data_IF_806225962894
#
_entry.id   IF_806225962894
#
_cell.length_a   1.000
_cell.length_b   1.000
_cell.length_c   1.000
_cell.angle_alpha   90.00
_cell.angle_beta   90.00
_cell.angle_gamma   90.00
#
_symmetry.space_group_name_H-M   'P 1'
#
loop_
_entity.id
_entity.type
_entity.pdbx_description
1 polymer ?
#
# COMPACT_ATOMS: atom_id res chain seq x y z
N UNK A 1 31.98 50.12 24.80
CA UNK A 1 32.16 48.91 24.08
C UNK A 1 30.82 48.55 23.37
N UNK A 2 31.23 49.02 21.55
CA UNK A 2 29.70 49.55 20.39
C UNK A 2 29.32 48.31 20.29
N UNK A 3 27.96 48.46 20.63
CA UNK A 3 27.02 47.31 20.09
C UNK A 3 27.00 47.05 18.74
N UNK A 4 27.77 46.18 18.20
CA UNK A 4 28.11 45.70 16.73
C UNK A 4 26.92 45.37 16.25
N UNK A 5 25.44 45.69 17.34
CA UNK A 5 24.71 44.61 16.79
C UNK A 5 23.05 44.79 16.59
N UNK A 6 23.11 46.29 16.63
CA UNK A 6 21.99 47.34 16.22
C UNK A 6 22.09 47.85 14.77
N UNK A 7 21.30 47.86 14.05
CA UNK A 7 21.28 49.23 12.83
C UNK A 7 21.25 50.73 13.48
N UNK A 8 21.35 51.44 12.56
CA UNK A 8 21.64 52.95 13.03
C UNK A 8 20.03 53.55 13.26
N UNK A 9 19.22 52.71 13.10
CA UNK A 9 17.76 53.18 13.96
C UNK A 9 17.13 52.36 14.56
N UNK A 10 18.38 51.66 15.64
CA UNK A 10 18.40 50.62 16.49
C UNK A 10 16.99 49.51 16.63
N UNK A 11 17.15 49.11 15.13
CA UNK A 11 16.60 48.08 14.98
C UNK A 11 17.76 46.60 14.98
N UNK A 12 17.60 45.43 15.42
CA UNK A 12 18.11 44.64 15.44
C UNK A 12 18.44 43.75 13.98
N UNK A 13 19.80 43.49 13.55
CA UNK A 13 20.27 43.05 12.31
C UNK A 13 19.28 41.84 12.39
N UNK A 14 19.46 41.20 12.98
CA UNK A 14 18.65 39.78 12.77
C UNK A 14 17.88 39.63 13.48
N UNK A 15 16.46 39.25 12.83
CA UNK A 15 15.01 39.09 13.49
C UNK A 15 15.41 38.15 14.32
N UNK A 16 14.86 38.27 15.77
CA UNK A 16 14.44 37.35 16.57
C UNK A 16 13.09 37.07 15.85
N UNK A 17 13.11 35.54 15.63
CA UNK A 17 11.73 34.92 15.37
C UNK A 17 11.11 34.11 17.03
N UNK A 18 10.80 35.54 17.87
CA UNK A 18 9.43 34.73 18.71
C UNK A 18 8.22 34.64 18.16
N UNK A 19 7.85 33.87 17.40
CA UNK A 19 6.74 33.31 17.39
C UNK A 19 6.48 32.04 18.51
N UNK A 20 6.58 32.97 19.42
CA UNK A 20 5.65 32.30 20.39
C UNK A 20 3.78 32.10 20.41
N UNK A 21 3.49 31.95 18.76
CA UNK A 21 2.14 31.33 18.59
C UNK A 21 1.81 30.01 19.39
N UNK A 22 1.08 30.27 20.73
CA UNK A 22 0.24 28.66 20.80
C UNK A 22 -0.54 28.56 19.54
N UNK A 23 -0.22 27.60 18.71
CA UNK A 23 -0.69 27.08 17.56
C UNK A 23 -2.08 26.52 18.07
N UNK A 24 -3.06 27.13 18.12
CA UNK A 24 -4.49 26.95 18.09
C UNK A 24 -4.37 25.46 17.19
N UNK A 25 -4.60 24.48 18.11
CA UNK A 25 -4.61 23.23 17.56
C UNK A 25 -5.94 23.61 16.88
N UNK A 26 -5.84 23.78 15.32
CA UNK A 26 -7.51 23.96 14.04
C UNK A 26 -7.23 22.18 14.82
N UNK A 27 -8.62 22.27 15.17
CA UNK A 27 -9.40 21.18 15.05
C UNK A 27 -9.81 21.02 13.80
N UNK A 28 -8.99 19.32 13.34
CA UNK A 28 -8.90 18.60 11.72
C UNK A 28 -10.21 18.91 11.29
N UNK A 29 -10.58 19.11 10.22
CA UNK A 29 -11.90 19.32 9.82
C UNK A 29 -12.48 17.95 10.24
N UNK A 30 -13.80 18.31 10.16
CA UNK A 30 -14.60 17.23 10.69
C UNK A 30 -15.19 15.99 9.22
N UNK A 31 -14.08 14.82 8.88
CA UNK A 31 -14.23 14.53 7.58
C UNK A 31 -15.20 13.40 7.39
N UNK A 32 -16.12 13.63 6.58
CA UNK A 32 -17.31 12.90 6.66
C UNK A 32 -17.31 11.30 6.90
N UNK A 33 -17.35 10.42 7.83
CA UNK A 33 -17.47 9.41 8.05
C UNK A 33 -17.65 8.50 6.43
N UNK A 34 -18.38 8.69 5.65
CA UNK A 34 -18.71 8.02 4.52
C UNK A 34 -17.09 8.53 3.57
N UNK A 35 -17.18 9.62 3.49
CA UNK A 35 -15.52 9.71 2.62
C UNK A 35 -14.51 8.69 3.08
N UNK A 36 -14.12 8.44 4.24
CA UNK A 36 -12.83 7.68 4.76
C UNK A 36 -13.07 6.11 4.06
N UNK A 37 -14.34 5.79 4.19
CA UNK A 37 -15.00 3.88 2.88
C UNK A 37 -14.65 3.89 1.95
N UNK A 38 -15.22 5.61 1.70
CA UNK A 38 -15.16 5.90 -0.09
C UNK A 38 -13.22 5.67 -0.68
N UNK A 39 -12.93 6.95 0.01
CA UNK A 39 -11.70 6.83 0.43
C UNK A 39 -10.54 5.09 0.09
N UNK A 40 -11.28 4.43 1.15
CA UNK A 40 -10.70 2.71 0.90
C UNK A 40 -11.06 2.39 -0.43
N UNK A 41 -12.19 2.57 -0.63
CA UNK A 41 -12.64 1.70 -2.19
C UNK A 41 -11.98 2.02 -2.95
N UNK A 42 -11.61 3.55 -3.32
CA UNK A 42 -10.91 3.58 -4.26
C UNK A 42 -9.05 3.43 -4.44
N UNK A 43 -8.65 2.50 -3.30
CA UNK A 43 -7.65 2.20 -3.36
C UNK A 43 -6.80 1.09 -4.29
N UNK A 44 -5.79 1.54 -4.77
CA UNK A 44 -5.42 0.24 -5.88
C UNK A 44 -4.77 -0.46 -5.52
N UNK A 45 -4.51 -2.35 -5.79
CA UNK A 45 -3.51 -2.95 -5.54
C UNK A 45 -2.69 -2.31 -4.87
N UNK A 46 -1.54 -1.78 -5.65
CA UNK A 46 -0.02 -1.30 -5.29
C UNK A 46 0.24 -0.40 -4.34
N UNK A 47 -1.00 0.61 -4.37
CA UNK A 47 -1.05 1.36 -2.91
C UNK A 47 -1.64 0.44 -1.85
N UNK A 48 -2.26 -0.59 -1.83
CA UNK A 48 -2.81 -1.46 -0.63
C UNK A 48 -1.48 -2.06 -0.47
N UNK A 49 -0.10 -2.61 -1.16
CA UNK A 49 0.65 -3.66 -1.03
C UNK A 49 1.61 -2.33 -0.25
N UNK A 50 1.79 -1.49 -0.91
CA UNK A 50 3.06 0.06 -0.01
C UNK A 50 2.32 0.13 1.58
N UNK A 51 0.62 0.39 1.65
CA UNK A 51 0.53 0.61 2.82
C UNK A 51 0.83 -0.64 4.06
N UNK A 52 0.64 -1.97 3.30
CA UNK A 52 1.03 -2.71 4.43
C UNK A 52 2.37 -3.52 4.68
N UNK A 53 2.98 -3.11 3.59
CA UNK A 53 5.13 -2.89 3.89
C UNK A 53 5.51 -1.65 4.78
N UNK A 54 4.07 -0.84 5.09
CA UNK A 54 4.42 0.53 6.12
C UNK A 54 4.24 0.06 6.97
N UNK A 55 2.93 -0.05 7.45
CA UNK A 55 2.26 -0.89 8.45
C UNK A 55 3.42 -2.18 8.96
N UNK A 56 3.76 -2.67 8.24
CA UNK A 56 4.81 -3.68 8.56
C UNK A 56 6.02 -3.57 9.36
N UNK A 57 6.45 -2.08 8.81
CA UNK A 57 7.31 -1.76 9.78
C UNK A 57 7.19 -0.49 10.46
N UNK A 58 5.75 -0.32 10.90
CA UNK A 58 5.82 0.70 11.96
C UNK A 58 5.80 -0.14 13.73
N UNK A 59 6.45 0.70 14.39
CA UNK A 59 6.44 -0.02 15.82
C UNK A 59 5.18 0.05 16.56
N UNK A 60 3.65 0.66 15.87
CA UNK A 60 2.67 0.78 16.18
C UNK A 60 1.43 -0.32 15.92
N UNK A 61 2.07 -0.90 14.72
CA UNK A 61 1.43 -1.96 14.06
C UNK A 61 1.10 -2.87 14.55
N UNK A 62 2.22 -3.86 15.72
CA UNK A 62 2.05 -4.97 16.33
C UNK A 62 1.61 -5.00 17.99
N UNK A 63 1.42 -3.95 18.51
CA UNK A 63 0.31 -3.67 19.71
C UNK A 63 -0.71 -3.14 19.55
N UNK A 64 -2.32 -3.23 19.56
CA UNK A 64 -3.39 -2.40 20.09
C UNK A 64 -2.96 -1.50 20.80
N UNK A 65 -3.59 -0.44 20.63
CA UNK A 65 -3.68 0.96 21.51
C UNK A 65 -4.49 0.91 22.52
N UNK A 66 -4.08 0.09 23.70
CA UNK A 66 -5.17 0.33 24.97
C UNK A 66 -6.26 1.44 25.09
N UNK A 67 -5.90 2.51 25.05
CA UNK A 67 -6.95 3.75 24.77
C UNK A 67 -8.00 3.40 23.49
N UNK A 68 -7.59 2.78 22.48
CA UNK A 68 -8.25 2.93 21.49
C UNK A 68 -9.65 1.39 21.73
N UNK A 69 -8.60 0.86 22.22
CA UNK A 69 -9.55 -1.11 23.10
C UNK A 69 -10.45 -0.38 24.09
N UNK A 70 -10.11 0.86 24.52
CA UNK A 70 -10.94 0.86 25.60
C UNK A 70 -12.29 1.91 25.21
N UNK A 71 -12.24 2.66 24.14
CA UNK A 71 -12.99 3.76 23.36
C UNK A 71 -13.73 2.60 22.65
N UNK A 72 -13.32 1.14 21.69
CA UNK A 72 -14.04 0.38 21.42
C UNK A 72 -14.87 0.20 22.16
N UNK A 73 -14.67 -0.27 23.40
CA UNK A 73 -15.80 -1.02 24.53
C UNK A 73 -16.73 0.07 24.74
N UNK A 74 -16.25 1.08 25.52
CA UNK A 74 -17.58 1.95 25.68
C UNK A 74 -18.18 2.62 24.27
N UNK A 75 -18.13 2.31 23.52
CA UNK A 75 -18.90 2.94 22.24
C UNK A 75 -19.57 1.70 20.81
N UNK A 76 -19.71 0.47 21.47
CA UNK A 76 -19.73 -0.86 20.77
C UNK A 76 -21.33 -0.08 19.35
N UNK A 77 -22.11 0.73 19.81
CA UNK A 77 -23.15 1.12 18.60
C UNK A 77 -22.45 1.59 17.71
N UNK A 78 -21.09 2.91 17.97
CA UNK A 78 -20.60 3.23 16.99
C UNK A 78 -19.66 2.57 16.21
N UNK A 79 -18.75 1.67 17.27
CA UNK A 79 -18.05 0.97 16.13
C UNK A 79 -19.06 -0.04 15.22
N UNK A 80 -19.91 -0.71 15.77
CA UNK A 80 -20.94 -1.37 14.93
C UNK A 80 -21.35 -0.52 12.73
N UNK A 81 -21.98 0.55 13.69
CA UNK A 81 -22.07 1.26 12.25
C UNK A 81 -20.94 1.81 12.09
N UNK A 82 -19.70 1.88 12.04
CA UNK A 82 -18.23 2.52 11.62
C UNK A 82 -18.20 0.64 10.73
N UNK A 83 -18.19 0.00 10.89
CA UNK A 83 -18.14 -1.24 10.51
C UNK A 83 -19.00 -2.03 9.26
N UNK A 84 -20.46 -1.26 9.45
CA UNK A 84 -21.34 -1.71 8.80
C UNK A 84 -21.11 -0.32 7.06
N UNK A 85 -20.37 0.51 7.69
CA UNK A 85 -19.90 1.60 6.15
C UNK A 85 -19.19 0.95 5.78
N UNK A 86 -17.95 0.57 6.23
CA UNK A 86 -16.88 -0.05 5.80
C UNK A 86 -17.34 -1.01 5.16
N UNK A 87 -18.33 -2.40 5.91
CA UNK A 87 -18.63 -3.22 4.92
C UNK A 87 -19.41 -2.60 3.42
N UNK A 88 -20.32 -1.85 3.78
CA UNK A 88 -20.87 -1.01 2.85
C UNK A 88 -20.00 -0.53 1.26
N UNK A 89 -19.28 -0.26 1.60
CA UNK A 89 -18.13 0.50 0.33
C UNK A 89 -17.55 -0.82 0.02
N UNK A 90 -16.53 -1.42 1.11
CA UNK A 90 -15.63 -2.15 0.51
C UNK A 90 -16.46 -3.63 0.31
N UNK A 91 -17.23 -3.88 0.48
CA UNK A 91 -17.59 -5.53 0.95
C UNK A 91 -17.05 -6.77 1.60
N UNK A 92 -17.12 -7.73 0.83
CA UNK A 92 -15.88 -8.90 1.07
C UNK A 92 -14.52 -8.65 0.71
N UNK A 93 -13.53 -9.17 1.54
CA UNK A 93 -12.02 -9.11 1.11
C UNK A 93 -11.74 -9.80 -0.38
N UNK A 94 -12.63 -10.82 -0.37
CA UNK A 94 -12.53 -10.68 -2.52
C UNK A 94 -13.17 -9.53 -3.29
N UNK A 95 -14.28 -9.31 -3.05
CA UNK A 95 -14.71 -8.06 -3.50
C UNK A 95 -14.07 -6.85 -3.33
N UNK A 96 -12.67 -6.67 -2.55
CA UNK A 96 -12.14 -5.39 -2.25
C UNK A 96 -11.11 -5.66 -3.18
N UNK A 97 -10.43 -6.40 -3.11
CA UNK A 97 -9.46 -6.89 -3.93
C UNK A 97 -9.86 -6.81 -5.14
N UNK A 98 -10.89 -7.35 -5.79
CA UNK A 98 -11.45 -7.15 -7.72
C UNK A 98 -11.24 -5.48 -7.70
N UNK A 99 -12.18 -4.79 -6.60
CA UNK A 99 -12.39 -3.36 -7.04
C UNK A 99 -10.37 -2.59 -7.12
N UNK A 100 -10.02 -3.05 -5.87
CA UNK A 100 -8.06 -2.66 -6.30
C UNK A 100 -7.60 -2.91 -7.26
N UNK A 101 -7.86 -4.15 -7.80
CA UNK A 101 -7.65 -4.32 -9.25
C UNK A 101 -7.72 -3.54 -9.74
N UNK A 102 -9.27 -3.41 -10.18
CA UNK A 102 -9.76 -2.58 -11.75
C UNK A 102 -9.09 -1.39 -11.24
N UNK A 103 -9.15 -0.58 -10.16
CA UNK A 103 -8.25 0.68 -10.05
C UNK A 103 -6.39 0.77 -10.58
N UNK A 104 -6.24 -0.58 -10.60
CA UNK A 104 -4.75 -0.41 -10.93
C UNK A 104 -4.93 -0.90 -12.06
N UNK A 105 -6.19 -1.28 -12.91
CA UNK A 105 -5.43 -1.89 -14.27
C UNK A 105 -6.43 -0.58 -15.04
N UNK A 106 -6.64 0.50 -14.65
CA UNK A 106 -7.45 1.54 -15.25
C UNK A 106 -6.32 2.53 -14.90
N UNK A 107 -5.49 2.76 -13.89
CA UNK A 107 -4.06 3.79 -13.76
C UNK A 107 -2.78 3.09 -14.91
N UNK A 108 -2.93 1.23 -14.97
CA UNK A 108 -1.57 0.68 -16.17
C UNK A 108 -2.21 1.07 -17.30
N UNK A 109 -3.68 1.41 -18.05
CA UNK A 109 -3.84 1.11 -19.05
C UNK A 109 -3.74 1.87 -19.70
N UNK A 110 -2.87 3.16 -19.62
CA UNK A 110 -1.76 4.18 -20.72
C UNK A 110 -0.79 3.63 -20.64
N UNK A 111 -0.05 3.05 -20.04
CA UNK A 111 1.17 1.87 -19.86
C UNK A 111 1.26 1.02 -20.70
N UNK A 112 0.07 0.22 -20.98
CA UNK A 112 -0.11 -0.70 -21.41
C UNK A 112 -0.54 -0.61 -22.67
N UNK A 113 -1.13 0.75 -23.30
CA UNK A 113 -1.42 1.00 -24.96
C UNK A 113 -0.02 1.46 -25.40
N UNK A 114 0.77 2.13 -24.34
CA UNK A 114 1.82 2.91 -24.62
C UNK A 114 2.98 1.90 -25.36
N UNK A 115 3.31 0.33 -24.70
CA UNK A 115 3.87 -0.92 -24.70
C UNK A 115 3.20 -1.90 -26.25
N UNK A 116 1.77 -1.54 -25.91
CA UNK A 116 1.32 -2.26 -27.00
C UNK A 116 1.61 -1.60 -28.60
N UNK A 117 1.86 -0.20 -28.43
CA UNK A 117 2.24 0.75 -29.90
C UNK A 117 3.40 0.62 -30.43
N UNK A 118 4.42 0.47 -29.06
CA UNK A 118 5.96 0.12 -29.04
C UNK A 118 6.53 -1.47 -29.32
N UNK A 119 5.32 -2.85 -29.87
CA UNK A 119 5.37 -3.45 -30.14
C UNK A 119 6.47 -4.64 -28.88
N UNK A 120 6.56 -4.04 -27.88
CA UNK A 120 6.78 -4.54 -26.66
C UNK A 120 6.35 -5.76 -26.07
N UNK A 121 4.70 -5.73 -26.25
CA UNK A 121 3.74 -7.24 -25.77
C UNK A 121 4.45 -8.10 -26.45
N UNK A 122 4.60 -8.56 -27.90
CA UNK A 122 5.29 -9.43 -28.84
C UNK A 122 6.65 -9.86 -28.12
N UNK A 123 7.11 -9.16 -27.78
CA UNK A 123 8.42 -9.15 -27.63
C UNK A 123 8.61 -9.63 -26.51
N UNK A 124 8.08 -9.54 -25.18
CA UNK A 124 7.93 -10.20 -23.98
C UNK A 124 7.08 -11.69 -24.02
N UNK A 125 6.32 -11.68 -25.00
CA UNK A 125 5.77 -12.80 -25.44
C UNK A 125 6.26 -13.70 -25.54
N UNK A 126 7.35 -13.74 -26.73
CA UNK A 126 7.96 -14.47 -27.45
C UNK A 126 9.52 -14.85 -26.56
N UNK A 127 9.62 -13.77 -25.93
CA UNK A 127 10.83 -14.04 -24.64
C UNK A 127 10.37 -15.23 -23.61
N UNK A 128 9.07 -15.26 -23.18
CA UNK A 128 8.22 -15.97 -22.60
C UNK A 128 8.37 -17.19 -23.30
N UNK A 129 7.97 -17.18 -24.06
CA UNK A 129 8.09 -18.98 -25.00
C UNK A 129 8.90 -19.34 -25.29
N UNK A 130 10.05 -18.60 -25.74
CA UNK A 130 11.41 -19.39 -25.79
C UNK A 130 12.11 -19.33 -24.63
N UNK A 131 11.90 -18.68 -23.36
CA UNK A 131 11.99 -19.20 -21.96
C UNK A 131 11.46 -20.93 -21.28
N UNK A 132 10.36 -20.85 -21.89
CA UNK A 132 9.17 -21.90 -21.60
C UNK A 132 10.21 -23.18 -22.86
N UNK A 133 10.00 -22.56 -23.85
CA UNK A 133 10.95 -24.04 -25.02
C UNK A 133 11.97 -24.60 -24.55
N UNK A 134 12.81 -23.58 -23.68
CA UNK A 134 14.44 -23.90 -23.31
C UNK A 134 14.16 -24.45 -22.26
N UNK A 135 13.00 -24.66 -21.23
CA UNK A 135 12.88 -25.72 -20.00
C UNK A 135 12.13 -26.63 -20.08
N UNK A 136 11.51 -26.75 -21.55
CA UNK A 136 10.72 -27.91 -21.55
C UNK A 136 11.61 -29.09 -22.56
N UNK A 137 12.53 -28.38 -23.20
CA UNK A 137 13.38 -29.54 -24.31
C UNK A 137 14.09 -30.37 -23.77
N UNK A 138 15.19 -30.00 -22.63
CA UNK A 138 16.22 -30.61 -21.86
C UNK A 138 15.00 -32.22 -21.57
N UNK A 139 14.17 -31.98 -20.37
CA UNK A 139 13.91 -33.06 -20.02
C UNK A 139 12.68 -33.70 -20.93
N UNK A 140 11.97 -33.36 -22.10
CA UNK A 140 11.19 -33.83 -23.10
C UNK A 140 12.74 -34.94 -23.50
N UNK A 141 13.18 -34.13 -23.93
CA UNK A 141 14.54 -35.10 -24.92
C UNK A 141 15.43 -36.16 -24.09
N UNK A 142 15.38 -36.26 -22.91
CA UNK A 142 16.17 -36.97 -21.93
C UNK A 142 15.13 -38.36 -21.68
N UNK A 143 13.77 -37.88 -21.95
CA UNK A 143 12.71 -38.80 -22.04
C UNK A 143 12.49 -39.72 -22.98
N UNK A 144 12.82 -39.05 -24.08
CA UNK A 144 12.61 -38.93 -25.48
C UNK A 144 13.67 -40.76 -26.13
N UNK A 145 14.74 -40.25 -25.28
CA UNK A 145 15.83 -40.98 -25.68
C UNK A 145 16.22 -41.65 -24.19
N UNK A 146 16.37 -41.87 -23.45
CA UNK A 146 16.77 -42.46 -22.00
C UNK A 146 15.93 -41.99 -21.05
N UNK A 147 14.63 -43.19 -21.05
CA UNK A 147 13.20 -42.99 -20.58
C UNK A 147 13.70 -43.58 -18.77
N UNK A 148 14.90 -44.17 -18.33
CA UNK A 148 14.90 -45.26 -17.27
C UNK A 148 16.09 -45.08 -16.76
N UNK A 149 16.60 -43.50 -17.25
CA UNK A 149 18.05 -42.82 -16.44
C UNK A 149 17.38 -41.56 -15.52
N UNK A 150 17.03 -42.32 -14.34
CA UNK A 150 16.49 -40.90 -13.37
C UNK A 150 16.93 -40.05 -12.76
N UNK A 151 18.60 -40.05 -13.30
CA UNK A 151 19.44 -39.58 -12.76
C UNK A 151 19.82 -38.56 -13.58
N UNK A 152 20.08 -38.70 -14.85
CA UNK A 152 20.31 -37.36 -16.00
C UNK A 152 18.53 -36.56 -15.54
N UNK A 153 17.41 -37.56 -15.37
CA UNK A 153 15.97 -36.31 -15.18
C UNK A 153 16.27 -35.86 -14.16
N UNK A 154 16.84 -35.99 -13.03
CA UNK A 154 17.06 -35.34 -11.72
C UNK A 154 18.21 -34.17 -12.26
N UNK A 155 19.01 -34.84 -12.47
CA UNK A 155 20.02 -33.58 -12.76
C UNK A 155 19.03 -32.43 -13.98
N UNK A 156 19.00 -32.92 -15.11
CA UNK A 156 18.18 -31.83 -16.11
C UNK A 156 16.87 -31.09 -15.51
N UNK A 157 16.10 -31.30 -14.11
CA UNK A 157 15.03 -31.29 -13.22
C UNK A 157 16.00 -29.65 -12.45
N UNK A 158 16.64 -30.23 -11.89
CA UNK A 158 17.68 -29.27 -10.99
C UNK A 158 18.22 -27.98 -11.91
N UNK A 159 19.03 -28.17 -13.10
CA UNK A 159 19.12 -27.14 -13.87
C UNK A 159 17.97 -26.43 -14.65
N UNK A 160 17.27 -26.85 -15.04
CA UNK A 160 15.83 -26.12 -15.13
C UNK A 160 15.75 -25.33 -14.42
N UNK A 161 15.53 -25.94 -13.15
CA UNK A 161 15.08 -25.29 -11.88
C UNK A 161 16.03 -24.18 -11.58
N UNK A 162 16.57 -24.37 -11.61
CA UNK A 162 17.91 -23.11 -11.66
C UNK A 162 17.98 -21.80 -12.64
N UNK A 163 17.59 -22.49 -13.56
CA UNK A 163 17.45 -22.04 -14.85
C UNK A 163 16.33 -20.66 -14.74
N UNK A 164 15.41 -21.67 -14.46
CA UNK A 164 14.01 -20.78 -14.74
C UNK A 164 13.45 -19.88 -13.30
N UNK A 165 14.55 -19.74 -11.98
CA UNK A 165 14.72 -18.85 -11.16
C UNK A 165 15.24 -17.77 -11.97
N UNK A 166 16.48 -17.85 -12.18
CA UNK A 166 18.05 -17.48 -13.13
C UNK A 166 17.04 -15.76 -13.76
N UNK A 167 16.76 -16.81 -14.84
CA UNK A 167 16.62 -16.28 -16.35
C UNK A 167 14.96 -15.62 -16.63
N UNK A 168 13.89 -16.06 -15.14
CA UNK A 168 12.69 -15.55 -15.17
C UNK A 168 12.75 -14.20 -14.40
N UNK A 169 13.75 -13.96 -13.47
CA UNK A 169 13.95 -13.15 -12.34
C UNK A 169 14.64 -12.10 -14.23
N UNK A 170 15.37 -12.72 -14.82
CA UNK A 170 16.24 -12.05 -15.46
C UNK A 170 15.14 -11.01 -16.60
N UNK A 171 14.37 -11.79 -17.17
CA UNK A 171 13.26 -11.52 -17.87
C UNK A 171 12.68 -10.29 -17.50
N UNK A 172 12.03 -10.61 -16.10
CA UNK A 172 11.21 -9.89 -15.49
C UNK A 172 11.68 -8.47 -15.20
N UNK A 173 12.89 -8.40 -15.16
CA UNK A 173 13.74 -7.27 -14.85
C UNK A 173 13.87 -6.36 -16.13
N UNK A 174 14.31 -6.94 -17.01
CA UNK A 174 14.85 -6.76 -18.24
C UNK A 174 13.54 -5.67 -19.28
N UNK A 175 12.30 -6.81 -18.77
CA UNK A 175 10.88 -6.71 -19.31
C UNK A 175 10.02 -5.22 -18.96
N UNK A 176 10.48 -4.99 -17.55
CA UNK A 176 10.01 -3.86 -16.76
C UNK A 176 8.27 -4.14 -16.81
N UNK A 177 8.20 -5.81 -16.42
CA UNK A 177 6.53 -5.95 -16.65
C UNK A 177 6.03 -5.60 -15.51
N UNK A 178 4.68 -4.72 -15.08
CA UNK A 178 4.41 -5.19 -13.63
C UNK A 178 4.09 -6.18 -13.06
N UNK A 179 4.89 -6.04 -11.73
CA UNK A 179 4.61 -7.40 -11.14
C UNK A 179 3.00 -7.51 -10.39
N UNK A 180 2.30 -8.22 -10.23
CA UNK A 180 0.78 -8.14 -9.55
C UNK A 180 1.67 -7.56 -7.90
N UNK A 181 0.76 -7.55 -6.90
CA UNK A 181 1.35 -7.23 -5.83
C UNK A 181 0.77 -8.29 -4.98
N UNK A 182 1.62 -9.35 -4.35
CA UNK A 182 0.74 -10.62 -3.37
C UNK A 182 0.49 -10.08 -2.18
N UNK A 183 -0.92 -9.39 -2.33
CA UNK A 183 -1.21 -9.44 -0.83
C UNK A 183 -2.01 -10.72 0.12
N UNK A 184 -1.30 -11.16 1.23
CA UNK A 184 -1.96 -11.98 1.89
C UNK A 184 -3.62 -11.46 2.92
N UNK A 185 -4.20 -12.86 3.03
CA UNK A 185 -5.72 -12.21 3.53
C UNK A 185 -5.61 -11.23 5.13
N UNK A 186 -4.72 -11.64 5.90
CA UNK A 186 -4.59 -11.15 7.37
C UNK A 186 -4.22 -9.95 7.37
N UNK A 187 -3.36 -9.47 6.67
CA UNK A 187 -2.44 -8.38 6.37
C UNK A 187 -4.06 -7.25 5.38
N UNK A 188 -4.67 -8.09 4.83
CA UNK A 188 -5.66 -7.05 4.20
C UNK A 188 -7.08 -6.79 5.56
N UNK A 189 -7.22 -7.78 6.19
CA UNK A 189 -7.88 -7.68 7.79
C UNK A 189 -7.62 -6.47 8.53
N UNK A 190 -6.33 -6.66 8.78
CA UNK A 190 -5.53 -5.30 9.50
C UNK A 190 -5.66 -4.11 8.84
N UNK A 191 -5.67 -4.00 7.48
CA UNK A 191 -5.83 -2.49 6.48
C UNK A 191 -7.53 -2.01 6.81
N UNK A 192 -8.17 -3.19 6.71
CA UNK A 192 -9.53 -2.91 6.71
C UNK A 192 -10.08 -2.60 8.29
N UNK A 193 -9.16 -2.80 9.45
CA UNK A 193 -9.21 -2.66 11.23
C UNK A 193 -8.99 -1.31 10.87
N UNK A 194 -8.22 -0.70 10.41
CA UNK A 194 -7.38 0.85 10.30
C UNK A 194 -8.53 1.74 9.51
N UNK A 195 -9.04 1.40 8.62
CA UNK A 195 -10.47 2.39 7.85
C UNK A 195 -11.50 2.24 9.10
N UNK A 196 -11.77 1.19 9.80
CA UNK A 196 -12.87 0.98 10.45
C UNK A 196 -12.98 2.10 11.58
N UNK A 197 -11.59 1.56 12.32
CA UNK A 197 -11.01 2.47 12.88
C UNK A 197 -10.68 4.41 13.13
N UNK A 198 -10.53 4.67 11.78
CA UNK A 198 -10.60 5.63 11.32
C UNK A 198 -12.25 6.32 10.71
N UNK A 199 -12.59 5.78 10.30
CA UNK A 199 -14.21 5.80 10.14
C UNK A 199 -15.28 5.93 11.85
N UNK A 200 -14.80 5.29 12.79
CA UNK A 200 -15.33 5.37 13.90
C UNK A 200 -15.26 6.69 14.61
N UNK A 201 -13.52 6.89 14.76
CA UNK A 201 -13.71 8.61 15.28
C UNK A 201 -13.91 9.66 14.53
N UNK A 202 -14.46 9.64 13.14
CA UNK A 202 -14.86 10.25 12.37
C UNK A 202 -16.65 10.43 13.02
N UNK A 203 -17.14 9.15 13.16
CA UNK A 203 -18.58 9.14 13.48
C UNK A 203 -18.56 9.89 15.11
N UNK A 204 -17.80 9.28 15.86
CA UNK A 204 -17.90 10.11 17.38
C UNK A 204 -17.68 11.44 17.06
N UNK A 205 -16.62 11.95 16.16
CA UNK A 205 -16.50 12.98 16.19
C UNK A 205 -17.79 14.09 15.34
N UNK A 206 -18.54 13.27 14.22
CA UNK A 206 -20.21 14.19 13.85
C UNK A 206 -21.41 14.23 14.88
N UNK A 207 -20.62 13.09 15.88
CA UNK A 207 -22.35 13.02 17.02
C UNK A 207 -22.07 13.84 18.05
N UNK A 208 -20.75 14.96 17.97
CA UNK A 208 -20.22 15.42 19.11
C UNK A 208 -19.75 15.18 20.24
N UNK A 209 -19.26 14.13 20.71
CA UNK A 209 -18.61 13.37 21.48
C UNK A 209 -16.61 12.90 21.03
N UNK A 210 -16.15 13.62 20.72
CA UNK A 210 -14.64 13.84 20.45
C UNK A 210 -14.01 12.83 21.32
N UNK A 211 -13.26 12.04 20.54
CA UNK A 211 -12.43 11.41 21.42
C UNK A 211 -11.51 12.17 22.11
N UNK A 212 -10.17 12.50 23.00
CA UNK A 212 -9.08 13.02 23.49
C UNK A 212 -7.94 12.56 22.55
N UNK A 213 -7.77 14.03 21.85
CA UNK A 213 -6.65 14.07 20.80
C UNK A 213 -5.82 12.76 20.83
N UNK A 214 -5.25 12.31 21.53
CA UNK A 214 -4.07 11.40 21.42
C UNK A 214 -4.83 9.91 21.44
N UNK A 215 -6.42 9.80 21.70
CA UNK A 215 -6.91 8.42 21.39
C UNK A 215 -7.45 8.51 19.66
N UNK A 216 -7.80 9.97 19.02
CA UNK A 216 -8.19 9.99 17.72
C UNK A 216 -7.11 10.02 17.27
N UNK A 217 -5.72 10.52 17.30
CA UNK A 217 -4.68 10.19 16.23
C UNK A 217 -4.10 8.48 16.18
N UNK A 218 -4.22 7.98 17.59
CA UNK A 218 -3.73 6.77 17.71
C UNK A 218 -4.83 5.60 16.73
N UNK A 219 -6.44 6.15 16.62
CA UNK A 219 -6.69 5.10 16.02
C UNK A 219 -7.42 5.49 14.64
N UNK A 220 -6.77 6.68 14.11
CA UNK A 220 -6.65 7.25 12.68
C UNK A 220 -4.97 7.04 12.26
N UNK A 221 -4.38 7.01 12.43
CA UNK A 221 -2.86 6.59 12.64
C UNK A 221 -2.84 5.42 11.57
N UNK A 222 -3.81 4.22 11.34
CA UNK A 222 -3.13 2.95 10.35
C UNK A 222 -3.80 4.10 9.06
N UNK A 223 -4.80 4.40 9.24
CA UNK A 223 -5.24 5.28 7.69
C UNK A 223 -4.64 6.38 7.45
N UNK A 224 -4.04 7.06 8.45
CA UNK A 224 -3.03 8.41 8.15
C UNK A 224 -1.77 7.21 6.87
N UNK A 225 -1.47 6.30 7.31
CA UNK A 225 -0.49 5.69 7.06
C UNK A 225 -0.57 5.12 5.57
N UNK A 226 -2.01 4.37 5.49
CA UNK A 226 -2.47 4.43 3.73
C UNK A 226 -2.51 5.34 3.37
N UNK A 227 -2.58 6.87 3.89
CA UNK A 227 -2.85 7.95 2.94
C UNK A 227 -1.23 8.30 2.72
N UNK A 228 -0.30 8.08 3.45
CA UNK A 228 0.85 8.34 3.17
C UNK A 228 1.52 7.19 2.17
N UNK A 229 1.12 6.16 2.06
CA UNK A 229 1.56 5.18 1.37
C UNK A 229 0.91 5.51 -0.14
N UNK A 230 -0.56 5.64 -0.33
CA UNK A 230 -1.20 6.75 -1.93
C UNK A 230 -0.59 7.78 -2.17
N UNK A 231 -0.33 8.54 -1.46
CA UNK A 231 0.64 10.51 -1.75
C UNK A 231 1.93 9.79 -2.53
N UNK A 232 2.88 8.53 -2.29
CA UNK A 232 4.19 7.87 -2.34
C UNK A 232 4.21 7.10 -3.67
N UNK A 233 2.90 6.38 -3.82
CA UNK A 233 2.30 5.85 -5.39
C UNK A 233 2.35 6.97 -6.31
N UNK A 234 1.43 7.71 -5.58
CA UNK A 234 0.85 9.07 -6.70
C UNK A 234 2.53 9.45 -7.34
N UNK A 235 2.92 10.22 -6.28
CA UNK A 235 4.38 11.03 -6.56
C UNK A 235 5.66 9.78 -7.32
N UNK A 236 5.46 8.92 -7.24
CA UNK A 236 6.37 7.96 -8.93
C UNK A 236 5.84 7.47 -10.09
N UNK A 237 4.12 8.10 -10.15
CA UNK A 237 3.66 7.93 -11.41
C UNK A 237 3.71 9.05 -12.33
N UNK A 238 3.61 10.59 -11.38
CA UNK A 238 3.99 11.59 -12.06
C UNK A 238 5.63 11.82 -12.68
#
# INVERSE_FOLDING_TARGET
>A
MNNEYELADGSPRYGHRTDSASAVQATPPVTAPADLAEGAARLSLDVMAAAIDRRLRSAWADVPDPAVEALRRDNPEELAAARALVRLHLGSQRQWLIKAQAVRDKQLAGVWARRRAAGRSREVLALRLGLMAALIAPPAYIVATSPDDILRLLLAGIACFAFAVAAGHFLTCRTRVPVMPNIRGPWLTELREDVVNATFVAILQNKGTPPDSGTAAAARRGWESVQAASKAIDSLNT
#
